data_IF_662216427326
#
_entry.id   IF_662216427326
#
_cell.length_a   1.000
_cell.length_b   1.000
_cell.length_c   1.000
_cell.angle_alpha   90.00
_cell.angle_beta   90.00
_cell.angle_gamma   90.00
#
_symmetry.space_group_name_H-M   'P 1'
#
loop_
_entity.id
_entity.type
_entity.pdbx_description
1 polymer ?
#
# COMPACT_ATOMS: atom_id res chain seq x y z
N UNK A 1 -14.43 7.87 -5.69
CA UNK A 1 -14.68 8.66 -6.63
C UNK A 1 -12.90 9.19 -7.56
N UNK A 2 -12.32 9.29 -6.80
CA UNK A 2 -10.80 9.79 -7.42
C UNK A 2 -9.71 8.63 -7.53
N UNK A 3 -9.94 7.46 -7.04
CA UNK A 3 -9.75 5.59 -7.26
C UNK A 3 -10.01 5.42 -8.16
N UNK A 4 -11.42 5.52 -8.49
CA UNK A 4 -11.73 5.31 -9.92
C UNK A 4 -11.48 5.69 -11.20
N UNK A 5 -10.98 6.96 -11.17
CA UNK A 5 -10.70 7.46 -12.73
C UNK A 5 -8.74 7.26 -12.89
N UNK A 6 -8.17 7.14 -12.04
CA UNK A 6 -6.68 7.36 -11.75
C UNK A 6 -6.49 5.26 -11.75
N UNK A 7 -7.30 4.36 -11.71
CA UNK A 7 -7.18 3.02 -11.69
C UNK A 7 -7.71 2.25 -12.80
N UNK A 8 -9.07 2.48 -13.01
CA UNK A 8 -9.87 1.95 -13.51
C UNK A 8 -9.88 2.16 -15.45
N UNK A 9 -9.09 3.84 -15.47
CA UNK A 9 -8.70 3.97 -16.86
C UNK A 9 -7.52 4.01 -17.21
N UNK A 10 -6.25 3.86 -16.32
CA UNK A 10 -5.02 3.46 -17.31
C UNK A 10 -4.37 1.69 -16.78
N UNK A 11 -5.79 0.84 -16.17
CA UNK A 11 -5.91 -0.58 -16.09
C UNK A 11 -5.93 -1.09 -17.98
N UNK A 12 -7.14 -1.25 -17.94
CA UNK A 12 -7.31 -0.98 -19.71
C UNK A 12 -6.58 -0.45 -20.44
N UNK A 13 -5.74 0.53 -20.54
CA UNK A 13 -4.61 0.92 -21.32
C UNK A 13 -2.95 0.64 -21.07
N UNK A 14 -2.34 0.00 -20.25
CA UNK A 14 -1.31 -0.64 -19.85
C UNK A 14 -1.77 -2.29 -20.37
N UNK A 15 -2.98 -2.61 -20.25
CA UNK A 15 -3.03 -3.92 -20.39
C UNK A 15 -2.99 -4.38 -22.00
N UNK A 16 -3.77 -3.38 -22.40
CA UNK A 16 -3.47 -3.12 -24.04
C UNK A 16 -2.37 -3.28 -24.66
N UNK A 17 -1.83 -1.78 -24.29
CA UNK A 17 0.07 -2.40 -24.66
C UNK A 17 0.65 -3.50 -24.10
N UNK A 18 1.00 -4.08 -23.00
CA UNK A 18 1.31 -5.23 -22.74
C UNK A 18 1.13 -6.22 -23.69
N UNK A 19 -0.65 -6.26 -24.24
CA UNK A 19 -0.89 -7.44 -25.18
C UNK A 19 -0.63 -7.07 -27.03
N UNK A 20 -0.64 -6.03 -27.13
CA UNK A 20 -0.16 -5.49 -28.38
C UNK A 20 1.52 -5.58 -28.44
N UNK A 21 2.63 -5.43 -27.14
CA UNK A 21 3.87 -5.68 -27.11
C UNK A 21 4.45 -7.03 -27.42
N UNK A 22 3.43 -8.27 -26.90
CA UNK A 22 4.07 -9.49 -26.80
C UNK A 22 3.01 -10.37 -28.03
N UNK A 23 2.39 -9.43 -29.15
CA UNK A 23 2.13 -10.32 -30.02
C UNK A 23 2.91 -10.40 -31.17
N UNK A 24 2.70 -12.22 -31.60
CA UNK A 24 3.75 -12.54 -32.18
C UNK A 24 2.94 -12.85 -34.03
N UNK A 25 1.51 -12.88 -33.54
CA UNK A 25 0.64 -13.08 -35.18
C UNK A 25 -0.17 -12.01 -35.27
N UNK A 26 -0.33 -11.02 -36.04
CA UNK A 26 -1.36 -9.76 -36.26
C UNK A 26 -2.00 -10.34 -37.40
N UNK A 27 -3.13 -10.46 -36.93
CA UNK A 27 -4.37 -10.48 -38.13
C UNK A 27 -4.22 -9.53 -39.03
N UNK A 28 -3.82 -9.79 -40.42
CA UNK A 28 -4.50 -8.96 -41.51
C UNK A 28 -5.79 -8.89 -42.02
N UNK A 29 -6.30 -8.13 -42.61
CA UNK A 29 -7.87 -7.58 -42.74
C UNK A 29 -7.42 -7.38 -44.38
N UNK A 30 -8.36 -6.94 -45.34
CA UNK A 30 -8.41 -6.20 -46.26
C UNK A 30 -8.63 -4.73 -46.13
N UNK A 31 -8.48 -3.76 -44.89
CA UNK A 31 -8.19 -2.82 -44.69
C UNK A 31 -6.96 -2.25 -43.74
N UNK A 32 -6.45 -3.45 -43.56
CA UNK A 32 -5.02 -3.23 -42.88
C UNK A 32 -5.40 -4.50 -41.33
N UNK A 33 -4.35 -3.82 -40.69
CA UNK A 33 -4.13 -4.37 -39.12
C UNK A 33 -4.93 -4.36 -38.49
N UNK A 34 -5.58 -5.54 -38.01
CA UNK A 34 -6.57 -5.96 -37.21
C UNK A 34 -6.19 -6.44 -35.62
N UNK A 35 -6.91 -7.31 -34.96
CA UNK A 35 -6.15 -7.60 -33.45
C UNK A 35 -5.01 -9.15 -33.79
N UNK A 36 -4.73 -8.79 -32.58
CA UNK A 36 -3.80 -10.08 -32.42
C UNK A 36 -4.20 -11.35 -32.18
N UNK A 37 -3.93 -12.47 -32.95
CA UNK A 37 -4.38 -13.56 -32.44
C UNK A 37 -3.43 -14.69 -31.75
N UNK A 38 -2.27 -14.27 -31.86
CA UNK A 38 -1.47 -15.54 -31.08
C UNK A 38 -0.15 -14.15 -30.46
N UNK A 39 -0.23 -14.27 -28.99
CA UNK A 39 0.72 -13.72 -27.84
C UNK A 39 1.56 -14.81 -27.69
N UNK A 40 2.38 -13.86 -27.11
CA UNK A 40 3.49 -14.73 -26.64
C UNK A 40 3.75 -14.82 -25.19
N UNK A 41 2.80 -16.24 -24.26
CA UNK A 41 2.51 -16.60 -23.17
C UNK A 41 3.99 -15.98 -21.98
N UNK A 42 5.18 -16.27 -22.55
CA UNK A 42 6.01 -16.23 -21.40
C UNK A 42 6.37 -14.96 -21.13
N UNK A 43 6.13 -13.99 -21.92
CA UNK A 43 6.57 -12.81 -22.32
C UNK A 43 5.09 -11.81 -21.09
N UNK A 44 4.34 -12.51 -22.00
CA UNK A 44 2.93 -11.77 -21.59
C UNK A 44 2.96 -11.94 -19.53
N UNK A 45 3.30 -13.48 -19.04
CA UNK A 45 2.98 -13.41 -17.80
C UNK A 45 4.47 -12.72 -17.35
N UNK A 46 5.68 -12.70 -17.92
CA UNK A 46 6.83 -11.46 -17.12
C UNK A 46 6.09 -10.18 -16.66
N UNK A 47 5.67 -9.86 -18.27
CA UNK A 47 5.20 -8.58 -18.02
C UNK A 47 3.70 -8.10 -16.99
N UNK A 48 2.84 -8.81 -16.75
CA UNK A 48 1.62 -8.65 -15.94
C UNK A 48 2.40 -9.18 -14.56
N UNK A 49 3.42 -9.90 -14.29
CA UNK A 49 3.92 -10.00 -12.97
C UNK A 49 4.83 -8.68 -12.74
N UNK A 50 5.57 -8.43 -13.66
CA UNK A 50 6.42 -7.17 -13.00
C UNK A 50 5.74 -5.95 -12.53
N UNK A 51 4.51 -5.34 -13.87
CA UNK A 51 3.88 -4.58 -13.76
C UNK A 51 3.19 -4.48 -12.13
N UNK A 52 2.56 -5.82 -11.47
CA UNK A 52 2.40 -5.81 -10.23
C UNK A 52 2.78 -5.91 -8.94
N UNK A 53 3.94 -5.96 -9.15
CA UNK A 53 5.58 -6.05 -8.24
C UNK A 53 5.91 -4.68 -7.95
N UNK A 54 5.84 -4.38 -9.81
CA UNK A 54 5.91 -2.42 -9.48
C UNK A 54 5.45 -2.20 -8.43
N UNK A 55 3.93 -1.71 -9.34
CA UNK A 55 2.70 -1.51 -7.95
C UNK A 55 2.53 -1.56 -7.03
N UNK A 56 2.97 -2.61 -6.01
CA UNK A 56 3.03 -3.38 -4.80
C UNK A 56 3.93 -2.46 -4.41
N UNK A 57 5.55 -2.84 -4.85
CA UNK A 57 6.36 -1.48 -4.43
C UNK A 57 6.49 -0.47 -4.15
N UNK A 58 5.50 0.15 -5.07
CA UNK A 58 5.51 2.16 -4.84
C UNK A 58 4.26 1.81 -3.74
N UNK A 59 3.38 0.94 -3.12
CA UNK A 59 2.71 0.94 -2.38
C UNK A 59 3.42 0.73 -1.01
N UNK A 60 4.49 0.07 -0.96
CA UNK A 60 5.09 -0.26 0.10
C UNK A 60 6.34 0.93 0.57
N UNK A 61 6.87 1.33 -0.47
CA UNK A 61 7.69 2.65 -0.23
C UNK A 61 7.13 3.92 0.78
N UNK A 62 5.35 4.00 -0.40
CA UNK A 62 4.37 4.64 0.51
C UNK A 62 4.44 4.49 1.95
N UNK A 63 4.10 2.88 2.42
CA UNK A 63 3.85 2.94 3.58
C UNK A 63 4.97 3.12 4.63
N UNK A 64 5.80 2.84 3.94
CA UNK A 64 7.66 2.74 4.92
C UNK A 64 7.69 4.36 4.96
N UNK A 65 7.51 5.29 4.23
CA UNK A 65 7.48 7.29 3.66
C UNK A 65 6.57 7.65 5.21
N UNK A 66 5.12 6.85 5.32
CA UNK A 66 4.08 7.52 6.14
C UNK A 66 4.66 6.72 7.43
N UNK A 67 5.59 5.62 7.60
CA UNK A 67 5.95 5.02 8.80
C UNK A 67 7.01 6.01 9.42
N UNK A 68 8.07 6.38 8.48
CA UNK A 68 9.15 7.23 9.19
C UNK A 68 9.03 8.88 9.39
N UNK A 69 8.02 8.98 8.85
CA UNK A 69 7.66 10.56 8.72
C UNK A 69 6.34 10.32 9.97
N UNK A 70 5.95 9.48 9.75
CA UNK A 70 4.41 9.51 11.37
C UNK A 70 5.46 8.91 12.30
N UNK A 71 6.25 8.48 12.89
CA UNK A 71 7.26 8.46 14.46
C UNK A 71 7.49 9.23 14.95
N UNK A 72 7.49 11.18 13.88
CA UNK A 72 8.01 12.09 14.29
C UNK A 72 6.27 12.85 14.93
N UNK A 73 5.70 12.33 14.95
CA UNK A 73 4.03 12.82 15.45
C UNK A 73 3.63 12.23 16.51
N UNK A 74 3.44 12.62 17.56
CA UNK A 74 2.87 11.93 18.84
C UNK A 74 1.54 11.56 18.86
N UNK A 75 1.12 11.02 17.99
CA UNK A 75 -0.15 11.00 17.78
C UNK A 75 -1.34 10.12 18.59
N UNK A 76 -0.42 9.27 19.55
CA UNK A 76 -1.44 8.27 20.88
C UNK A 76 -0.41 9.75 21.91
N UNK A 77 -1.09 10.34 22.78
CA UNK A 77 -0.38 11.20 23.73
C UNK A 77 0.13 10.34 24.70
N UNK A 78 0.82 9.21 24.24
CA UNK A 78 1.77 8.30 25.22
C UNK A 78 2.16 9.03 26.47
N UNK A 79 2.93 9.89 25.99
CA UNK A 79 3.91 10.64 26.60
C UNK A 79 3.30 11.48 27.85
N UNK A 80 1.86 11.93 27.89
CA UNK A 80 0.95 12.63 28.50
C UNK A 80 0.17 11.51 29.48
N UNK A 81 0.06 10.45 29.06
CA UNK A 81 -0.73 9.62 29.88
C UNK A 81 0.74 8.66 30.75
N UNK A 82 1.68 8.80 30.45
CA UNK A 82 3.11 8.38 31.46
C UNK A 82 3.40 9.67 32.36
N UNK A 83 3.10 10.41 31.68
CA UNK A 83 3.54 11.89 33.08
C UNK A 83 2.23 11.79 33.84
N UNK A 84 0.97 11.61 33.69
CA UNK A 84 -0.24 11.46 34.15
C UNK A 84 -0.15 10.43 35.31
N UNK A 85 -0.10 9.43 35.24
CA UNK A 85 0.11 7.98 35.85
C UNK A 85 1.37 8.62 36.79
N UNK A 86 2.78 9.00 37.06
CA UNK A 86 4.16 9.10 37.07
C UNK A 86 3.20 10.19 38.22
N UNK A 87 2.88 11.25 37.93
CA UNK A 87 2.10 12.02 39.05
C UNK A 87 1.17 11.46 39.43
N UNK A 88 0.31 10.70 39.15
CA UNK A 88 -0.57 9.70 40.56
C UNK A 88 0.21 8.98 41.52
N UNK A 89 0.81 8.53 40.87
CA UNK A 89 1.83 7.30 41.86
C UNK A 89 2.53 8.23 42.44
N UNK A 90 3.35 9.25 42.54
CA UNK A 90 3.94 10.19 43.45
C UNK A 90 3.04 10.71 44.38
N UNK A 91 1.88 10.83 44.29
CA UNK A 91 0.52 11.50 44.94
C UNK A 91 0.10 10.49 45.81
N UNK A 92 0.57 9.15 45.30
CA UNK A 92 -0.16 7.97 46.45
C UNK A 92 0.55 7.87 47.81
N UNK A 93 -0.28 7.84 48.63
CA UNK A 93 -0.19 8.04 49.71
C UNK A 93 0.71 6.90 50.56
N UNK A 94 2.42 6.62 51.05
CA UNK A 94 2.72 5.61 51.63
C UNK A 94 1.96 4.99 52.82
N UNK A 95 0.87 4.56 52.69
CA UNK A 95 0.34 3.83 53.79
C UNK A 95 -0.74 2.72 53.36
N UNK A 96 -0.29 1.58 53.55
CA UNK A 96 -1.02 0.67 53.36
C UNK A 96 -0.96 -0.09 54.66
N UNK A 97 -0.17 0.40 55.52
CA UNK A 97 0.19 -0.48 56.93
C UNK A 97 -1.29 0.24 58.25
N UNK A 98 -1.94 1.27 58.11
CA UNK A 98 -2.78 1.07 58.86
C UNK A 98 -4.47 0.97 59.32
N UNK A 99 -4.66 -0.15 57.66
CA UNK A 99 -6.03 -0.76 57.45
C UNK A 99 -6.14 -1.93 58.69
N UNK A 100 -5.07 -2.13 59.34
CA UNK A 100 -5.15 -3.45 60.26
C UNK A 100 -5.25 -3.03 61.73
N UNK A 101 -5.12 -1.89 62.51
CA UNK A 101 -5.53 -1.79 63.30
C UNK A 101 -6.03 -0.62 63.88
N UNK A 102 -7.83 -0.80 63.38
CA UNK A 102 -8.84 -0.61 63.94
C UNK A 102 -10.01 -1.68 64.12
#
# INVERSE_FOLDING_TARGET
>A
MMISLLALIPGPIIFGRIIDSTCLVWTETCHGRGNCQLYDQTKFRYYVNILALSLTSIGVIFDILVWYHGRHLDLYGEREEQKLQERRQRDKPITPLLAHSS
#
